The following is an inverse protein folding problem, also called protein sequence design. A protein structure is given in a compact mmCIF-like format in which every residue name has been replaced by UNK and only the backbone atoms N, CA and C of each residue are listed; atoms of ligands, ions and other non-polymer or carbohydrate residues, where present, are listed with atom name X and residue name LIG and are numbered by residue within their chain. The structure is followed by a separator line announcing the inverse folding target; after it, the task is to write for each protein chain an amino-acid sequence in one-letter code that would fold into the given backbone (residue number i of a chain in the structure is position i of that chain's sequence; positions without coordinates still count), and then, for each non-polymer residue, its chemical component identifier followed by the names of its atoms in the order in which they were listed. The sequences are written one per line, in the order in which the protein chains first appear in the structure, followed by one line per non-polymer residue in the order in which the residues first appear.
data_IF_670542519090
#
_entry.id   IF_670542519090
#
_cell.length_a   1.000
_cell.length_b   1.000
_cell.length_c   1.000
_cell.angle_alpha   90.00
_cell.angle_beta   90.00
_cell.angle_gamma   90.00
#
_symmetry.space_group_name_H-M   'P 1'
#
loop_
_entity.id
_entity.type
_entity.pdbx_description
1 polymer ?
#
# COMPACT_ATOMS: atom_id res chain seq x y z
N UNK A 1 -4.73 -20.77 17.08
CA UNK A 1 -5.70 -19.47 17.52
C UNK A 1 -4.88 -18.58 16.43
N UNK A 2 -3.42 -18.40 15.51
CA UNK A 2 -3.29 -18.35 14.35
C UNK A 2 -4.48 -18.26 13.54
N UNK A 3 -4.67 -19.50 12.88
CA UNK A 3 -5.99 -19.91 11.97
C UNK A 3 -6.80 -19.07 11.84
N UNK A 4 -7.56 -19.03 12.58
CA UNK A 4 -8.67 -18.47 13.51
C UNK A 4 -8.59 -17.01 12.79
N UNK A 5 -7.84 -16.51 13.99
CA UNK A 5 -7.71 -15.22 13.32
C UNK A 5 -7.58 -14.69 11.98
N UNK A 6 -6.77 -15.74 11.42
CA UNK A 6 -6.55 -14.80 10.21
C UNK A 6 -7.92 -15.15 8.93
N UNK A 7 -8.62 -16.51 9.34
CA UNK A 7 -10.17 -16.47 8.82
C UNK A 7 -11.19 -14.92 9.32
N UNK A 8 -10.85 -14.59 10.65
CA UNK A 8 -11.84 -13.09 11.24
C UNK A 8 -11.31 -12.33 10.33
N UNK A 9 -9.88 -11.98 10.18
CA UNK A 9 -9.18 -10.98 9.75
C UNK A 9 -9.66 -11.12 8.42
N UNK A 10 -9.72 -11.82 7.35
CA UNK A 10 -10.57 -12.31 5.94
C UNK A 10 -11.55 -11.65 6.26
N UNK A 11 -12.49 -12.04 6.82
CA UNK A 11 -13.82 -11.53 6.93
C UNK A 11 -13.98 -10.27 7.10
N UNK A 12 -13.55 -9.68 7.77
CA UNK A 12 -13.36 -8.04 7.96
C UNK A 12 -12.75 -7.20 6.60
N UNK A 13 -11.72 -8.14 5.87
CA UNK A 13 -11.22 -7.60 4.73
C UNK A 13 -12.61 -6.96 3.79
N UNK A 14 -13.36 -8.18 3.73
CA UNK A 14 -14.50 -8.18 2.67
C UNK A 14 -15.08 -6.95 3.00
N UNK A 15 -15.63 -6.21 4.72
CA UNK A 15 -16.62 -5.54 4.97
C UNK A 15 -15.52 -4.24 4.95
N UNK A 16 -14.36 -4.28 5.28
CA UNK A 16 -13.02 -2.61 4.98
C UNK A 16 -13.27 -2.50 3.33
N UNK A 17 -13.22 -3.65 2.43
CA UNK A 17 -12.75 -3.24 0.56
C UNK A 17 -14.60 -2.77 0.41
N UNK A 18 -14.95 -3.01 0.94
CA UNK A 18 -16.94 -2.45 0.91
C UNK A 18 -17.06 -0.94 1.42
N UNK A 19 -15.92 -0.43 2.52
CA UNK A 19 -16.01 0.43 3.14
C UNK A 19 -15.10 1.99 2.23
N UNK A 20 -13.79 0.72 2.23
CA UNK A 20 -12.76 1.85 1.12
C UNK A 20 -13.50 2.52 -0.56
N UNK A 21 -14.15 1.41 -0.47
CA UNK A 21 -14.49 1.26 -2.33
C UNK A 21 -15.99 2.20 -2.57
N UNK A 22 -17.03 2.44 -1.47
CA UNK A 22 -18.30 2.77 -1.35
C UNK A 22 -18.60 3.91 -0.52
N UNK A 23 -17.91 3.57 0.80
CA UNK A 23 -17.94 4.96 2.08
C UNK A 23 -17.65 6.59 1.54
N UNK A 24 -18.86 7.66 1.56
CA UNK A 24 -18.07 8.70 1.54
C UNK A 24 -17.17 8.94 2.58
N UNK A 25 -15.91 10.02 1.86
CA UNK A 25 -14.43 10.05 2.75
C UNK A 25 -15.34 11.02 3.98
N UNK A 26 -15.95 11.57 4.15
CA UNK A 26 -16.60 12.02 5.74
C UNK A 26 -16.58 10.87 6.25
N UNK A 27 -17.19 9.80 6.03
CA UNK A 27 -17.30 8.38 6.50
C UNK A 27 -16.31 8.16 7.02
N UNK A 28 -15.27 7.56 6.12
CA UNK A 28 -14.18 7.01 6.10
C UNK A 28 -13.41 7.66 7.43
N UNK A 29 -12.91 9.21 7.02
CA UNK A 29 -12.55 10.39 7.82
C UNK A 29 -13.06 9.75 9.13
N UNK A 30 -13.70 9.69 9.79
CA UNK A 30 -14.17 9.20 10.92
C UNK A 30 -13.91 7.74 11.56
N UNK A 31 -13.10 7.02 10.79
CA UNK A 31 -13.00 5.88 11.06
C UNK A 31 -11.13 5.60 11.80
N UNK A 32 -10.32 6.78 11.80
CA UNK A 32 -9.15 6.58 11.90
C UNK A 32 -8.15 7.76 12.43
N UNK A 33 -7.17 7.44 13.00
CA UNK A 33 -6.04 8.40 13.25
C UNK A 33 -5.21 8.03 12.51
N UNK A 34 -4.03 8.87 12.49
CA UNK A 34 -3.24 9.18 11.50
C UNK A 34 -1.71 9.69 12.46
N UNK A 35 -0.51 9.05 12.66
CA UNK A 35 0.42 9.22 13.47
C UNK A 35 1.71 9.08 12.17
N UNK A 36 2.87 10.25 12.65
CA UNK A 36 3.93 10.26 11.49
C UNK A 36 3.81 11.01 10.49
N UNK A 37 2.22 11.44 9.75
CA UNK A 37 2.24 12.65 8.69
C UNK A 37 3.50 13.72 8.00
N UNK A 38 3.75 14.00 9.12
CA UNK A 38 5.24 15.16 9.24
C UNK A 38 6.43 14.66 8.65
N UNK A 39 6.56 13.07 8.55
CA UNK A 39 7.61 12.52 7.95
C UNK A 39 7.34 12.50 6.19
N UNK A 40 6.24 12.31 6.25
CA UNK A 40 5.58 12.72 4.63
C UNK A 40 5.88 13.80 4.05
N UNK A 41 5.55 14.54 4.86
CA UNK A 41 5.51 15.80 4.54
C UNK A 41 6.91 16.46 4.31
N UNK A 42 8.02 16.13 5.29
CA UNK A 42 9.46 16.64 5.27
C UNK A 42 10.04 16.23 4.42
N UNK A 43 9.79 14.88 3.73
CA UNK A 43 10.56 14.20 2.52
C UNK A 43 9.76 14.44 1.32
N UNK A 44 8.70 14.82 1.43
CA UNK A 44 7.98 15.71 -0.24
C UNK A 44 9.10 17.38 -0.05
N UNK A 45 9.38 17.50 0.80
CA UNK A 45 9.80 19.42 0.85
C UNK A 45 10.97 19.02 0.31
N UNK A 46 11.66 17.94 0.66
CA UNK A 46 13.14 17.92 -0.17
C UNK A 46 13.29 17.37 -1.71
N UNK A 47 11.88 17.55 -2.40
CA UNK A 47 11.84 17.56 -3.46
C UNK A 47 11.90 15.97 -4.29
N UNK A 48 12.62 14.97 -3.27
CA UNK A 48 12.55 13.78 -3.77
C UNK A 48 11.10 12.82 -3.69
N UNK A 49 10.96 11.86 -4.93
CA UNK A 49 9.71 10.77 -4.41
C UNK A 49 9.79 10.43 -3.66
N UNK A 50 8.74 9.65 -2.94
CA UNK A 50 8.57 8.82 -1.84
C UNK A 50 7.94 7.42 -1.96
N UNK A 51 8.43 6.65 -1.91
CA UNK A 51 8.09 5.10 -1.85
C UNK A 51 8.09 5.07 -0.60
N UNK A 52 6.22 4.63 -0.68
CA UNK A 52 5.61 4.01 0.69
C UNK A 52 5.84 2.92 0.78
N UNK A 53 6.26 2.09 1.42
CA UNK A 53 6.44 0.77 1.62
C UNK A 53 5.44 0.07 3.01
N UNK A 54 4.84 -0.56 2.09
CA UNK A 54 3.80 -1.33 2.66
C UNK A 54 4.15 -3.09 2.86
N UNK A 55 2.64 -3.84 3.40
CA UNK A 55 2.47 -4.74 3.28
C UNK A 55 1.10 -5.25 2.87
N UNK A 56 1.05 -6.50 2.03
CA UNK A 56 -0.29 -7.23 1.79
C UNK A 56 -1.25 -7.78 3.01
N UNK A 57 -1.32 -6.84 4.36
CA UNK A 57 -2.01 -7.31 4.91
C UNK A 57 -3.64 -7.31 4.65
N UNK A 58 -4.25 -8.14 5.62
CA UNK A 58 -5.75 -7.68 4.87
C UNK A 58 -6.65 -7.10 5.23
N UNK A 59 -6.17 -5.34 5.61
CA UNK A 59 -6.69 -4.01 5.69
C UNK A 59 -6.05 -3.33 4.61
N UNK A 60 -6.00 -4.02 3.53
CA UNK A 60 -5.13 -3.26 2.48
C UNK A 60 -5.76 -1.87 1.73
N UNK A 61 -7.24 -2.55 1.29
CA UNK A 61 -7.85 -1.71 0.60
C UNK A 61 -8.52 -0.42 1.49
N UNK A 62 -8.52 -0.84 2.45
CA UNK A 62 -9.04 0.49 3.36
C UNK A 62 -7.86 1.15 4.29
N UNK A 63 -6.25 0.58 3.90
CA UNK A 63 -5.28 1.31 4.43
C UNK A 63 -4.71 2.26 3.06
N UNK A 64 -4.85 1.94 1.79
CA UNK A 64 -5.04 2.71 0.49
C UNK A 64 -5.77 3.83 0.19
N UNK A 65 -7.21 3.25 0.90
CA UNK A 65 -7.82 4.48 0.72
C UNK A 65 -7.94 5.71 1.95
N UNK A 66 -7.13 5.37 3.27
CA UNK A 66 -7.00 6.33 4.38
C UNK A 66 -5.90 6.94 4.15
N UNK A 67 -4.69 6.29 3.45
CA UNK A 67 -3.45 6.74 2.75
C UNK A 67 -3.85 8.09 2.11
N UNK A 68 -4.29 7.39 0.96
CA UNK A 68 -4.48 8.51 0.24
C UNK A 68 -5.61 9.69 0.37
N UNK A 69 -6.49 9.77 1.09
CA UNK A 69 -7.49 10.58 1.82
C UNK A 69 -6.35 11.40 2.54
N UNK A 70 -5.27 11.00 3.04
CA UNK A 70 -4.31 12.01 3.89
C UNK A 70 -3.49 12.44 3.10
N UNK A 71 -3.05 11.89 1.93
CA UNK A 71 -1.86 12.35 1.11
C UNK A 71 -1.94 11.43 -0.53
N UNK A 72 -2.94 11.68 -1.64
CA UNK A 72 -3.23 11.70 -2.71
C UNK A 72 -1.90 10.97 -3.15
N UNK A 73 -1.56 9.38 -3.56
CA UNK A 73 -0.64 8.86 -4.03
C UNK A 73 -0.83 8.24 -5.06
N UNK A 74 0.42 7.25 -5.86
CA UNK A 74 -0.06 6.71 -6.98
C UNK A 74 0.20 5.09 -6.13
N UNK A 75 -0.13 4.04 -6.41
CA UNK A 75 -0.39 3.08 -5.82
C UNK A 75 0.11 2.11 -7.39
N UNK A 76 1.20 1.06 -6.77
CA UNK A 76 1.24 -0.05 -7.85
C UNK A 76 0.50 -0.90 -7.86
N UNK A 77 -0.22 -1.88 -9.17
CA UNK A 77 -1.36 -3.04 -8.58
C UNK A 77 -0.60 -3.98 -9.76
N UNK A 78 -1.28 -5.23 -9.79
CA UNK A 78 -2.00 -5.91 -10.96
C UNK A 78 -3.46 -5.44 -11.52
N UNK A 79 -3.45 -5.85 -12.76
CA UNK A 79 -5.18 -5.41 -12.87
C UNK A 79 -5.67 -6.60 -12.60
N UNK A 80 -6.68 -6.62 -12.56
CA UNK A 80 -7.79 -7.60 -12.55
C UNK A 80 -8.16 -8.53 -13.71
N UNK A 81 -8.24 -9.45 -13.75
CA UNK A 81 -8.36 -10.54 -15.40
C UNK A 81 -9.62 -10.56 -15.50
N UNK A 82 -10.88 -10.37 -14.46
CA UNK A 82 -12.21 -10.09 -14.85
C UNK A 82 -12.39 -8.85 -15.20
N UNK A 83 -13.28 -8.24 -15.91
CA UNK A 83 -13.07 -6.93 -16.56
C UNK A 83 -14.13 -5.85 -15.20
N UNK A 84 -15.18 -6.46 -15.28
CA UNK A 84 -16.05 -5.96 -14.42
C UNK A 84 -15.35 -5.52 -12.81
N UNK A 85 -14.46 -6.29 -12.36
CA UNK A 85 -13.58 -6.78 -11.18
C UNK A 85 -12.77 -5.47 -11.13
N UNK A 86 -12.12 -5.25 -12.27
CA UNK A 86 -10.98 -4.38 -12.58
C UNK A 86 -11.64 -2.92 -13.05
N UNK A 87 -12.77 -3.09 -13.41
CA UNK A 87 -13.43 -1.81 -13.45
C UNK A 87 -13.83 -1.20 -11.55
N UNK A 88 -14.42 -1.87 -11.21
CA UNK A 88 -14.89 -1.36 -9.88
C UNK A 88 -14.02 -1.36 -8.52
N UNK A 89 -12.86 -2.44 -8.83
CA UNK A 89 -11.59 -2.07 -8.09
C UNK A 89 -10.90 -0.29 -8.43
N UNK A 90 -10.43 -0.38 -9.85
CA UNK A 90 -9.65 0.80 -10.21
C UNK A 90 -10.59 2.13 -9.28
N UNK A 91 -12.10 1.75 -10.15
CA UNK A 91 -13.04 3.16 -9.90
C UNK A 91 -12.80 3.43 -8.40
N UNK A 92 -12.70 2.41 -7.16
CA UNK A 92 -12.76 2.37 -5.87
C UNK A 92 -11.64 2.68 -5.29
N UNK A 93 -10.03 2.51 -6.12
CA UNK A 93 -8.84 2.70 -5.57
C UNK A 93 -8.38 4.35 -6.13
N UNK A 94 -9.28 4.75 -7.28
CA UNK A 94 -9.03 6.05 -7.35
C UNK A 94 -10.03 7.68 -7.05
N UNK A 95 -10.68 6.85 -6.14
CA UNK A 95 -11.19 7.73 -4.93
C UNK A 95 -10.65 8.77 -4.56
N UNK A 96 -9.59 8.58 -4.03
CA UNK A 96 -7.92 9.21 -3.00
C UNK A 96 -7.45 9.40 -3.70
N UNK A 97 -6.45 8.14 -4.61
CA UNK A 97 -5.31 7.86 -5.08
C UNK A 97 -5.11 9.06 -6.60
N UNK A 98 -4.13 9.12 -7.10
CA UNK A 98 -3.95 10.08 -8.42
C UNK A 98 -4.05 8.82 -9.61
N UNK A 99 -3.14 7.95 -9.44
CA UNK A 99 -3.08 6.99 -10.22
C UNK A 99 -2.93 5.50 -9.95
N UNK A 100 -2.87 4.64 -10.68
CA UNK A 100 -2.65 3.02 -10.56
C UNK A 100 -2.03 2.70 -11.89
N UNK A 101 -0.38 2.33 -11.06
CA UNK A 101 0.50 1.59 -11.84
C UNK A 101 0.54 0.40 -11.93
N UNK A 102 0.33 -0.32 -13.35
CA UNK A 102 0.57 -1.44 -13.57
C UNK A 102 2.06 -2.18 -13.09
N UNK A 103 2.13 -3.12 -12.38
CA UNK A 103 3.25 -3.46 -11.57
C UNK A 103 4.43 -3.77 -12.95
N UNK A 104 4.18 -3.85 -14.06
CA UNK A 104 5.02 -4.33 -14.95
C UNK A 104 5.62 -3.14 -15.53
N UNK A 105 5.05 -1.77 -15.23
CA UNK A 105 5.55 -0.17 -15.52
C UNK A 105 6.94 -0.14 -14.61
N UNK A 106 7.72 -0.49 -14.72
CA UNK A 106 8.59 -0.06 -14.20
C UNK A 106 9.13 1.26 -14.27
N UNK A 107 9.36 1.56 -15.97
CA UNK A 107 9.67 2.84 -16.31
C UNK A 107 8.59 3.93 -15.52
N UNK A 108 7.47 3.62 -15.82
CA UNK A 108 6.35 4.86 -15.11
C UNK A 108 6.64 5.09 -13.85
N UNK A 109 6.85 3.92 -12.77
CA UNK A 109 7.03 3.81 -11.42
C UNK A 109 8.59 4.90 -11.26
N UNK A 110 9.23 4.61 -11.80
CA UNK A 110 10.75 5.24 -12.10
C UNK A 110 10.68 6.71 -12.15
N UNK A 111 9.85 6.79 -13.19
CA UNK A 111 9.24 8.37 -13.59
C UNK A 111 8.26 9.17 -12.87
N UNK A 112 7.38 8.25 -12.27
CA UNK A 112 6.72 9.19 -11.05
C UNK A 112 7.67 9.50 -9.90
N UNK A 113 8.44 8.61 -9.38
CA UNK A 113 9.04 8.86 -8.34
C UNK A 113 10.19 10.17 -8.88
N UNK A 114 10.76 10.50 -9.80
CA UNK A 114 11.62 10.83 -10.44
C UNK A 114 10.75 12.27 -10.39
N UNK A 115 9.50 12.48 -10.49
CA UNK A 115 8.77 13.85 -10.42
C UNK A 115 8.23 14.21 -9.21
N UNK A 116 8.87 13.75 -8.27
CA UNK A 116 8.53 13.84 -6.30
C UNK A 116 6.82 13.37 -6.48
N UNK A 117 6.58 12.46 -6.83
CA UNK A 117 5.11 11.84 -6.77
C UNK A 117 5.89 10.45 -5.65
N UNK A 118 4.51 10.72 -4.58
CA UNK A 118 4.37 9.71 -3.90
C UNK A 118 3.86 8.03 -4.31
N UNK A 119 4.68 6.89 -4.32
CA UNK A 119 4.14 5.80 -5.03
C UNK A 119 4.28 4.83 -3.65
N UNK A 120 2.95 3.76 -3.86
CA UNK A 120 2.57 2.54 -2.72
C UNK A 120 2.86 1.62 -3.46
N UNK A 121 4.52 0.58 -2.63
CA UNK A 121 4.76 -0.52 -2.57
C UNK A 121 4.85 -1.37 -2.07
N UNK A 122 4.69 -2.60 -2.45
CA UNK A 122 4.92 -3.87 -1.42
C UNK A 122 5.52 -4.78 -2.07
N UNK A 123 6.88 -4.90 -1.17
CA UNK A 123 8.42 -5.87 -1.96
C UNK A 123 7.51 -7.27 -0.72
N UNK A 124 6.83 -7.97 -0.22
CA UNK A 124 6.20 -8.86 0.61
C UNK A 124 5.37 -9.98 0.00
N UNK A 125 5.54 -9.81 -2.04
CA UNK A 125 4.99 -10.97 -2.51
C UNK A 125 6.16 -11.61 -2.97
N UNK A 126 5.74 -13.09 -2.81
CA UNK A 126 6.91 -14.33 -4.11
C UNK A 126 6.48 -13.98 -5.03
N UNK A 127 7.36 -13.82 -5.89
CA UNK A 127 6.82 -13.64 -8.01
C UNK A 127 7.81 -14.76 -8.41
N UNK A 128 8.41 -15.74 -6.87
CA UNK A 128 9.94 -17.47 -7.53
C UNK A 128 11.14 -16.52 -7.64
N UNK A 129 11.82 -17.24 -7.94
CA UNK A 129 13.21 -17.21 -7.50
C UNK A 129 14.09 -16.16 -8.51
N UNK A 130 13.04 -16.08 -9.87
CA UNK A 130 13.94 -15.00 -10.94
C UNK A 130 13.34 -13.68 -10.17
N UNK A 131 14.90 -12.72 -9.64
CA UNK A 131 14.24 -11.52 -9.92
C UNK A 131 14.36 -11.03 -8.12
N UNK A 132 14.85 -11.99 -7.73
CA UNK A 132 14.22 -12.10 -6.14
C UNK A 132 15.84 -12.19 -5.16
N UNK A 133 15.72 -12.25 -4.23
CA UNK A 133 16.52 -12.47 -3.34
C UNK A 133 15.71 -12.88 -1.94
N UNK A 134 16.80 -13.78 -1.10
CA UNK A 134 16.23 -14.73 -0.55
C UNK A 134 17.07 -14.60 1.05
N UNK A 135 15.75 -14.23 1.90
CA UNK A 135 15.80 -13.89 2.96
C UNK A 135 14.53 -14.13 4.13
N UNK A 136 15.17 -14.50 5.16
CA UNK A 136 14.26 -14.85 6.40
C UNK A 136 12.85 -14.06 6.43
N UNK A 137 11.84 -14.87 6.56
CA UNK A 137 10.71 -13.97 6.76
C UNK A 137 9.85 -15.01 7.37
N UNK A 138 9.42 -14.93 8.91
CA UNK A 138 8.90 -15.30 9.76
C UNK A 138 9.11 -17.05 10.14
N UNK A 139 8.17 -17.82 9.74
CA UNK A 139 9.15 -19.26 9.79
C UNK A 139 9.53 -19.58 8.79
N UNK A 140 9.75 -19.05 7.68
CA UNK A 140 10.22 -19.06 6.28
C UNK A 140 11.63 -18.72 6.55
N UNK A 141 12.93 -19.60 6.39
CA UNK A 141 14.29 -19.28 6.54
C UNK A 141 14.75 -18.69 5.28
N UNK A 142 14.30 -18.77 3.75
CA UNK A 142 14.37 -18.77 2.50
C UNK A 142 13.04 -18.54 1.72
N UNK A 143 13.07 -17.52 2.47
CA UNK A 143 11.47 -16.47 1.31
C UNK A 143 11.68 -15.66 0.84
N UNK A 144 11.24 -15.89 -0.92
CA UNK A 144 11.73 -15.04 -1.94
C UNK A 144 10.93 -13.45 -1.63
N UNK A 145 12.47 -12.69 -1.86
CA UNK A 145 11.68 -11.37 -1.82
C UNK A 145 12.11 -10.21 -3.05
N UNK A 146 11.35 -9.89 -3.78
CA UNK A 146 11.41 -9.28 -4.63
C UNK A 146 12.56 -8.33 -4.64
N UNK A 147 13.80 -7.78 -5.66
CA UNK A 147 14.82 -7.25 -5.68
C UNK A 147 13.86 -5.88 -6.27
N UNK A 148 12.89 -5.93 -6.67
CA UNK A 148 11.86 -4.49 -7.09
C UNK A 148 12.11 -3.18 -5.96
N UNK A 149 12.53 -3.45 -5.14
CA UNK A 149 12.76 -2.17 -3.84
C UNK A 149 14.39 -1.76 -4.07
N UNK A 150 15.07 -2.69 -4.37
CA UNK A 150 16.60 -2.13 -4.46
C UNK A 150 16.51 -1.54 -5.87
N UNK A 151 15.97 -2.10 -6.74
CA UNK A 151 15.85 -1.52 -8.28
C UNK A 151 15.69 0.36 -8.29
N UNK A 152 13.95 0.27 -7.83
CA UNK A 152 13.93 1.41 -7.04
C UNK A 152 14.19 2.21 -7.05
N UNK A 153 15.07 2.41 -5.28
CA UNK A 153 16.35 3.21 -4.86
C UNK A 153 17.28 3.25 -5.47
N UNK A 154 17.57 2.65 -6.38
CA UNK A 154 19.31 3.00 -7.25
C UNK A 154 18.60 3.91 -8.56
N UNK A 155 17.79 3.46 -9.17
CA UNK A 155 16.98 4.35 -10.46
C UNK A 155 16.72 5.65 -9.64
N UNK A 156 15.58 5.73 -8.93
CA UNK A 156 14.89 7.33 -9.16
C UNK A 156 15.26 7.59 -7.31
N UNK A 157 15.79 7.06 -6.52
CA UNK A 157 16.26 7.90 -5.29
C UNK A 157 16.32 7.91 -4.24
N UNK A 158 14.48 7.66 -3.88
CA UNK A 158 12.98 7.93 -3.32
C UNK A 158 13.68 7.96 -1.85
N UNK A 159 12.57 9.06 -1.09
CA UNK A 159 13.04 8.54 0.58
C UNK A 159 11.82 7.57 0.31
N UNK A 160 12.00 6.75 1.46
CA UNK A 160 11.71 5.43 1.66
C UNK A 160 11.19 5.25 3.03
N UNK A 161 10.32 5.21 2.74
CA UNK A 161 8.82 5.43 4.16
C UNK A 161 7.56 4.23 4.77
N UNK A 162 8.35 3.25 5.51
CA UNK A 162 7.26 2.16 6.16
C UNK A 162 5.88 2.89 6.33
N UNK A 163 4.37 2.65 5.52
CA UNK A 163 3.35 2.64 6.59
C UNK A 163 2.85 1.78 6.45
N UNK A 164 1.48 1.36 7.87
CA UNK A 164 1.01 0.38 8.36
C UNK A 164 -0.49 0.96 8.73
N UNK A 165 -1.42 0.14 8.06
CA UNK A 165 -2.85 0.33 9.02
C UNK A 165 -3.30 -0.28 9.52
N UNK A 166 -3.47 -0.67 11.07
CA UNK A 166 -3.71 -1.23 12.32
C UNK A 166 -5.42 -0.71 12.66
N UNK A 167 -5.51 -2.01 12.78
CA UNK A 167 -6.84 -1.99 13.39
C UNK A 167 -7.05 -2.20 15.17
N UNK A 168 -7.38 -0.72 15.84
CA UNK A 168 -7.44 -0.83 17.08
C UNK A 168 -7.61 -2.13 17.97
N UNK A 169 -7.15 -1.89 18.78
CA UNK A 169 -7.60 -3.71 20.07
C UNK A 169 -9.24 -3.40 20.29
N UNK A 170 -9.66 -2.13 20.51
CA UNK A 170 -11.02 -2.02 21.28
C UNK A 170 -12.20 -1.99 20.20
N UNK A 171 -11.52 -1.90 18.86
CA UNK A 171 -12.65 -2.06 17.96
C UNK A 171 -13.29 -0.70 17.56
N UNK A 172 -12.75 0.47 17.89
CA UNK A 172 -13.08 1.62 18.07
C UNK A 172 -12.30 2.66 16.37
N UNK A 173 -12.19 1.61 15.18
CA UNK A 173 -11.65 2.26 14.71
C UNK A 173 -10.09 1.56 13.81
N UNK A 174 -8.98 2.28 13.64
CA UNK A 174 -7.98 2.22 13.10
C UNK A 174 -6.92 3.20 13.20
N UNK A 175 -5.69 3.13 12.83
CA UNK A 175 -4.67 3.78 12.78
C UNK A 175 -3.28 3.89 11.96
N UNK A 176 -3.70 4.73 11.18
CA UNK A 176 -2.56 5.09 9.85
C UNK A 176 -1.12 5.24 10.42
N UNK A 177 0.06 4.49 10.55
CA UNK A 177 1.46 4.92 11.12
C UNK A 177 2.45 5.33 10.06
N UNK A 178 2.80 6.36 9.97
CA UNK A 178 4.24 6.07 9.12
C UNK A 178 5.26 6.97 9.30
N UNK A 179 6.25 5.97 9.39
CA UNK A 179 7.72 6.43 9.93
C UNK A 179 8.77 6.68 8.98
#
# INVERSE_FOLDING_TARGET
RMIAGNFASLGMALAETGIAWFWSDRAVKRLFHVSGLANLHSAQNERRGVMLIGVHFMSLELGGRISGLCQPMMAMYRPHNNRAMEYVQTKGRMRSNKAMIDRRDLRGMVHALKQGESVWFAPDQDYGPKGSTFAPLLAVEKAATTNGTFVLSRLAKPAMIPIVLIRNPNNDGYQLIIE
#
